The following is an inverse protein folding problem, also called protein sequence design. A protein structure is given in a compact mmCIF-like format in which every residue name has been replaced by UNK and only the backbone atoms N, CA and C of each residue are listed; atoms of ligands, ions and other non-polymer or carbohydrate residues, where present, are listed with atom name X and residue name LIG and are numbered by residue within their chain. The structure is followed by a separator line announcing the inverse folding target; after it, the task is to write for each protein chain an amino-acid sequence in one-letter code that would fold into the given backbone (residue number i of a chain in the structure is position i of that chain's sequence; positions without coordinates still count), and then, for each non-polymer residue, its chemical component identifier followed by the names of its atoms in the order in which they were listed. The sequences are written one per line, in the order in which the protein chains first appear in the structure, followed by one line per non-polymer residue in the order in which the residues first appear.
data_IF_215363822619
#
_entry.id   IF_215363822619
#
_cell.length_a   1.000
_cell.length_b   1.000
_cell.length_c   1.000
_cell.angle_alpha   90.00
_cell.angle_beta   90.00
_cell.angle_gamma   90.00
#
_symmetry.space_group_name_H-M   'P 1'
#
loop_
_entity.id
_entity.type
_entity.pdbx_description
1 polymer ?
#
# COMPACT_ATOMS: atom_id res chain seq x y z
N UNK A 1 -26.20 32.57 32.80
CA UNK A 1 -25.44 30.58 33.15
C UNK A 1 -24.88 30.65 32.30
N UNK A 2 -24.29 31.13 31.24
CA UNK A 2 -22.65 30.68 30.37
C UNK A 2 -21.56 31.27 30.81
N UNK A 3 -21.39 32.33 31.80
CA UNK A 3 -20.71 32.70 32.37
C UNK A 3 -19.54 31.32 33.26
N UNK A 4 -20.14 30.64 33.67
CA UNK A 4 -19.97 29.98 35.23
C UNK A 4 -19.21 28.48 34.95
N UNK A 5 -19.71 27.83 33.57
CA UNK A 5 -19.25 26.60 33.14
C UNK A 5 -18.14 26.70 32.20
N UNK A 6 -17.60 27.61 31.44
CA UNK A 6 -16.41 28.68 31.20
C UNK A 6 -15.36 28.62 31.96
N UNK A 7 -15.82 29.10 33.03
CA UNK A 7 -14.88 29.35 34.70
C UNK A 7 -14.47 28.11 35.22
N UNK A 8 -15.18 26.91 35.42
CA UNK A 8 -15.46 25.96 35.65
C UNK A 8 -14.09 25.13 34.95
N UNK A 9 -14.19 25.04 33.07
CA UNK A 9 -13.19 24.25 32.31
C UNK A 9 -12.39 25.32 32.49
N UNK A 10 -11.94 26.84 33.07
CA UNK A 10 -10.69 27.17 32.99
C UNK A 10 -9.76 26.80 34.43
N UNK A 11 -10.48 26.79 35.13
CA UNK A 11 -9.94 26.04 36.64
C UNK A 11 -9.22 24.62 36.40
N UNK A 12 -10.10 23.40 35.99
CA UNK A 12 -9.89 22.40 35.64
C UNK A 12 -8.92 22.16 34.33
N UNK A 13 -8.20 22.98 33.83
CA UNK A 13 -7.45 22.76 33.02
C UNK A 13 -5.85 23.72 33.20
N UNK A 14 -5.93 24.81 33.65
CA UNK A 14 -4.73 25.49 33.56
C UNK A 14 -3.98 24.83 35.46
N UNK A 15 -2.97 24.63 34.47
CA UNK A 15 -1.80 23.99 36.02
C UNK A 15 -1.04 24.98 35.85
N UNK A 16 -0.49 26.07 36.41
CA UNK A 16 0.71 27.01 36.57
C UNK A 16 1.58 26.06 37.44
N UNK A 17 2.88 26.48 37.10
CA UNK A 17 4.11 25.75 37.28
C UNK A 17 4.92 26.94 37.89
N UNK A 18 5.35 26.49 39.37
CA UNK A 18 6.41 27.93 40.03
C UNK A 18 8.01 26.96 39.86
N UNK A 19 8.98 28.10 39.73
CA UNK A 19 10.06 27.19 39.92
C UNK A 19 10.68 27.85 41.59
N UNK A 20 10.75 26.89 42.10
CA UNK A 20 11.29 27.16 43.52
C UNK A 20 12.12 26.37 43.91
N UNK A 21 13.81 27.06 44.06
CA UNK A 21 15.07 26.05 44.01
C UNK A 21 14.90 25.61 45.49
N UNK A 22 15.33 24.50 45.98
CA UNK A 22 15.64 23.59 47.63
C UNK A 22 14.63 23.20 48.32
N UNK A 23 13.07 22.83 47.65
CA UNK A 23 12.18 22.41 47.86
C UNK A 23 12.23 20.74 48.22
N UNK A 24 13.33 19.99 47.71
CA UNK A 24 13.42 18.59 47.63
C UNK A 24 12.94 17.80 46.63
N UNK A 25 12.01 18.22 45.93
CA UNK A 25 10.61 17.65 45.37
C UNK A 25 9.57 18.47 44.58
N UNK A 26 9.04 18.01 43.72
CA UNK A 26 7.59 18.63 43.66
C UNK A 26 6.41 18.67 44.19
N UNK A 27 6.11 19.95 44.25
CA UNK A 27 4.60 20.12 45.44
C UNK A 27 3.43 20.71 44.55
N UNK A 28 2.17 19.53 44.60
CA UNK A 28 1.17 20.13 44.00
C UNK A 28 -0.28 20.69 45.07
N UNK A 29 -0.24 22.29 44.74
CA UNK A 29 -1.43 23.00 45.55
C UNK A 29 -2.20 23.57 45.14
N UNK A 30 -3.45 23.80 45.38
CA UNK A 30 -4.41 24.98 45.28
C UNK A 30 -3.64 26.30 45.32
N UNK A 31 -3.89 26.55 44.16
CA UNK A 31 -3.17 28.63 44.34
C UNK A 31 -4.51 29.58 44.04
N UNK A 32 -4.99 30.78 44.17
CA UNK A 32 -5.46 31.80 43.67
C UNK A 32 -4.80 32.87 42.93
N UNK A 33 -4.89 32.79 41.61
CA UNK A 33 -4.54 33.80 40.85
C UNK A 33 -5.36 35.22 40.64
N UNK A 34 -4.86 36.05 40.73
CA UNK A 34 -5.49 37.29 40.36
C UNK A 34 -5.21 37.93 38.47
N UNK A 35 -6.08 37.71 37.44
CA UNK A 35 -6.09 38.25 36.92
C UNK A 35 -7.27 39.50 36.08
N UNK A 36 -6.43 40.70 36.51
CA UNK A 36 -7.42 41.95 37.25
C UNK A 36 -8.55 41.82 38.25
N UNK A 37 -9.40 42.20 37.65
CA UNK A 37 -10.78 42.06 38.70
C UNK A 37 -11.09 40.17 38.62
N UNK A 38 -10.70 39.28 38.58
CA UNK A 38 -10.74 38.46 38.29
C UNK A 38 -9.82 37.45 39.38
N UNK A 39 -11.00 36.44 40.15
CA UNK A 39 -9.68 36.10 41.28
C UNK A 39 -9.80 34.44 40.59
N UNK A 40 -8.86 33.50 40.27
CA UNK A 40 -9.05 31.87 40.04
C UNK A 40 -8.07 31.08 40.41
N UNK A 41 -9.23 30.19 41.09
CA UNK A 41 -8.97 29.08 41.46
C UNK A 41 -7.33 28.02 40.77
N UNK A 42 -6.75 27.93 40.76
CA UNK A 42 -5.44 27.06 40.01
C UNK A 42 -5.05 26.05 40.61
N UNK A 43 -4.75 25.16 39.71
CA UNK A 43 -3.45 23.86 40.59
C UNK A 43 -1.80 24.41 40.57
N UNK A 44 -1.49 24.62 41.35
CA UNK A 44 -0.43 24.92 41.17
C UNK A 44 1.00 23.67 41.26
N UNK A 45 1.88 23.59 40.49
CA UNK A 45 2.87 22.82 40.50
C UNK A 45 4.05 23.30 40.75
N UNK A 46 4.67 23.74 42.21
CA UNK A 46 5.88 24.48 42.81
C UNK A 46 7.44 23.37 42.47
N UNK A 47 8.59 23.27 41.42
CA UNK A 47 9.34 22.44 41.43
C UNK A 47 10.67 23.08 41.48
N UNK A 48 11.35 22.74 41.85
CA UNK A 48 12.95 22.70 42.10
C UNK A 48 13.66 22.14 40.36
N UNK A 49 13.20 21.24 39.88
CA UNK A 49 13.58 20.63 38.37
C UNK A 49 12.44 20.35 38.11
N UNK A 50 11.99 20.90 36.37
CA UNK A 50 11.49 20.28 35.51
C UNK A 50 11.44 19.41 34.66
N UNK A 51 12.27 18.70 35.09
CA UNK A 51 12.78 16.79 34.63
C UNK A 51 10.99 16.15 34.92
N UNK A 52 10.80 16.16 36.33
CA UNK A 52 9.65 15.27 36.59
C UNK A 52 8.37 15.70 35.71
N UNK A 53 8.29 16.60 35.26
CA UNK A 53 7.02 17.43 34.90
C UNK A 53 7.02 17.16 33.77
N UNK A 54 8.21 17.18 32.89
CA UNK A 54 8.09 16.62 31.71
C UNK A 54 8.17 15.00 31.25
N UNK A 55 8.76 14.06 32.08
CA UNK A 55 8.49 12.73 32.48
C UNK A 55 7.00 12.40 32.69
N UNK A 56 5.91 13.29 33.93
CA UNK A 56 4.59 12.93 33.70
C UNK A 56 4.05 13.42 32.75
N UNK A 57 4.24 14.81 31.76
CA UNK A 57 3.48 15.04 30.43
C UNK A 57 4.15 13.89 29.46
N UNK A 58 5.25 13.47 29.35
CA UNK A 58 5.67 12.28 28.77
C UNK A 58 4.78 10.86 29.07
N UNK A 59 4.78 10.29 29.87
CA UNK A 59 3.39 9.29 30.28
C UNK A 59 1.90 9.20 30.28
N UNK A 60 1.85 10.80 30.08
CA UNK A 60 0.04 10.50 28.99
C UNK A 60 0.14 10.06 27.90
N UNK A 61 -0.34 9.09 27.47
CA UNK A 61 -0.80 8.73 26.12
C UNK A 61 -1.47 10.12 25.16
N UNK A 62 -1.02 10.79 24.53
CA UNK A 62 -1.00 11.50 23.37
C UNK A 62 -2.59 11.06 22.54
N UNK A 63 -4.01 11.20 22.84
CA UNK A 63 -5.26 11.41 21.92
C UNK A 63 -4.53 12.38 20.64
N UNK A 64 -3.83 12.08 19.69
CA UNK A 64 -3.98 13.53 18.86
C UNK A 64 -5.60 13.75 18.45
N UNK A 65 -5.54 15.29 18.56
CA UNK A 65 -6.59 15.79 18.60
C UNK A 65 -7.15 15.87 16.69
N UNK A 66 -8.48 15.31 17.04
CA UNK A 66 -9.24 15.12 15.66
C UNK A 66 -9.11 16.48 14.85
N UNK A 67 -8.67 17.71 15.03
CA UNK A 67 -8.76 18.78 14.46
C UNK A 67 -6.91 18.97 13.42
N UNK A 68 -6.07 18.52 14.32
CA UNK A 68 -4.86 17.87 13.98
C UNK A 68 -4.87 17.14 12.57
N UNK A 69 -5.63 16.08 12.56
CA UNK A 69 -6.01 15.35 11.70
C UNK A 69 -6.31 15.72 10.74
N UNK A 70 -7.53 16.34 11.12
CA UNK A 70 -8.30 17.52 9.66
C UNK A 70 -7.55 18.11 9.33
N UNK A 71 -6.60 19.01 9.90
CA UNK A 71 -6.33 19.62 8.88
C UNK A 71 -4.49 18.98 8.12
N UNK A 72 -4.07 17.88 8.72
CA UNK A 72 -3.19 17.08 7.88
C UNK A 72 -3.70 16.61 6.60
N UNK A 73 -5.27 16.27 6.71
CA UNK A 73 -6.00 15.86 5.70
C UNK A 73 -6.15 16.93 4.64
N UNK A 74 -6.55 17.81 5.09
CA UNK A 74 -7.15 19.17 4.17
C UNK A 74 -5.49 19.54 3.47
N UNK A 75 -4.53 20.20 4.02
CA UNK A 75 -2.61 19.88 3.40
C UNK A 75 -2.52 19.04 2.77
N UNK A 76 -2.57 18.17 2.85
CA UNK A 76 -2.38 16.66 1.74
C UNK A 76 -3.49 16.59 0.60
N UNK A 77 -4.53 16.80 0.91
CA UNK A 77 -5.02 17.53 -0.71
C UNK A 77 -5.18 18.51 -1.13
N UNK A 78 -3.94 19.64 -0.88
CA UNK A 78 -3.88 20.49 -1.26
C UNK A 78 -2.66 20.47 -2.15
N UNK A 79 -1.76 19.21 -1.63
CA UNK A 79 -0.46 18.96 -2.00
C UNK A 79 -1.05 18.08 -3.28
N UNK A 80 -1.63 17.10 -3.08
CA UNK A 80 -2.32 15.89 -4.06
C UNK A 80 -3.02 16.79 -5.21
N UNK A 81 -3.24 17.86 -5.07
CA UNK A 81 -4.18 18.53 -6.12
C UNK A 81 -3.49 19.39 -6.76
N UNK A 82 -2.02 19.63 -6.24
CA UNK A 82 -0.84 20.28 -6.87
C UNK A 82 -0.04 19.49 -7.50
N UNK A 83 0.45 18.29 -7.20
CA UNK A 83 1.15 17.67 -7.78
C UNK A 83 0.46 16.38 -8.92
N UNK A 84 -0.26 16.08 -9.61
CA UNK A 84 -0.54 15.55 -10.32
C UNK A 84 -0.30 14.10 -9.97
N UNK A 85 -1.34 13.49 -9.30
CA UNK A 85 -1.35 11.78 -7.97
C UNK A 85 -0.92 10.68 -9.24
N UNK A 86 -0.04 10.14 -8.72
CA UNK A 86 0.22 8.66 -9.71
C UNK A 86 0.43 8.23 -8.09
N UNK A 87 -0.77 7.85 -6.78
CA UNK A 87 -0.63 6.72 -6.05
C UNK A 87 -2.16 7.04 -5.18
N UNK A 88 -3.17 6.03 -5.04
CA UNK A 88 -4.17 6.28 -4.65
C UNK A 88 -4.30 6.35 -3.16
N UNK A 89 -4.95 8.02 -2.91
CA UNK A 89 -5.21 8.51 -1.64
C UNK A 89 -6.60 7.79 -1.56
N UNK A 90 -7.02 6.68 -0.62
CA UNK A 90 -8.75 6.45 -0.71
C UNK A 90 -8.91 6.86 1.19
N UNK A 91 -9.65 8.35 0.81
CA UNK A 91 -9.64 8.86 2.19
C UNK A 91 -11.68 8.17 2.65
N UNK A 92 -11.15 7.74 3.78
CA UNK A 92 -11.99 7.22 4.63
C UNK A 92 -13.11 8.38 5.38
N UNK A 93 -14.00 8.76 4.92
CA UNK A 93 -15.26 9.62 6.01
C UNK A 93 -15.30 9.00 7.40
N UNK A 94 -14.64 9.54 8.47
CA UNK A 94 -14.72 9.61 9.67
C UNK A 94 -15.90 10.40 9.96
N UNK A 95 -16.86 9.65 9.98
CA UNK A 95 -18.27 10.03 10.98
C UNK A 95 -17.87 9.46 12.16
N UNK A 96 -19.00 10.61 12.99
CA UNK A 96 -18.59 10.87 14.42
C UNK A 96 -18.51 9.72 15.69
N UNK A 97 -19.06 8.84 15.19
CA UNK A 97 -19.46 7.47 15.63
C UNK A 97 -17.87 6.37 15.27
N UNK A 98 -16.64 6.92 15.14
CA UNK A 98 -15.95 5.55 15.17
C UNK A 98 -15.04 5.82 16.37
N UNK A 99 -14.94 4.54 16.89
CA UNK A 99 -13.99 4.34 17.78
C UNK A 99 -12.64 4.21 17.31
N UNK A 100 -12.03 5.53 18.04
CA UNK A 100 -10.51 5.58 17.84
C UNK A 100 -9.31 4.68 17.64
N UNK A 101 -9.67 3.34 18.42
CA UNK A 101 -8.91 2.11 18.62
C UNK A 101 -9.31 1.17 17.11
N UNK A 102 -10.56 1.77 16.11
CA UNK A 102 -10.41 0.63 14.75
C UNK A 102 -10.14 1.85 14.16
N UNK A 103 -9.16 3.11 14.16
CA UNK A 103 -8.81 4.07 13.59
C UNK A 103 -7.33 4.26 13.23
N UNK A 104 -7.08 3.02 12.29
CA UNK A 104 -5.80 3.14 11.44
C UNK A 104 -5.30 3.77 10.35
N UNK A 105 -4.90 4.75 11.04
CA UNK A 105 -4.28 5.78 9.91
C UNK A 105 -2.72 5.38 9.38
N UNK A 106 -2.49 5.22 8.36
CA UNK A 106 -1.44 5.26 7.64
C UNK A 106 -0.94 5.99 7.05
N UNK A 107 -0.67 6.92 7.49
CA UNK A 107 0.22 8.44 6.82
C UNK A 107 1.20 7.73 5.59
N UNK A 108 1.57 7.19 4.72
CA UNK A 108 2.46 7.14 4.02
C UNK A 108 3.16 8.40 3.39
N UNK A 109 4.14 8.77 3.86
CA UNK A 109 5.69 9.44 2.95
C UNK A 109 6.67 8.68 3.07
N UNK A 110 7.22 8.77 2.22
CA UNK A 110 8.06 7.46 1.77
C UNK A 110 9.58 7.95 1.97
N UNK A 111 10.16 6.82 3.22
CA UNK A 111 11.32 6.60 2.30
C UNK A 111 11.22 5.15 2.84
N UNK A 112 11.93 4.49 1.92
CA UNK A 112 12.37 2.90 2.19
C UNK A 112 11.97 1.93 3.76
N UNK A 113 10.87 1.74 3.96
CA UNK A 113 10.65 0.60 5.10
C UNK A 113 9.83 -0.69 4.20
N UNK A 114 10.01 -1.91 4.78
CA UNK A 114 9.21 -3.25 3.89
C UNK A 114 7.88 -2.44 4.90
N UNK A 115 6.71 -2.51 4.07
CA UNK A 115 5.48 -2.52 4.51
C UNK A 115 5.03 -3.09 5.76
N UNK A 116 4.49 -2.34 6.82
CA UNK A 116 4.19 -3.11 7.41
C UNK A 116 3.36 -4.50 7.63
N UNK A 117 3.08 -4.90 9.09
CA UNK A 117 2.10 -6.29 8.34
C UNK A 117 1.19 -6.18 8.02
N UNK A 118 -0.21 -5.36 7.88
CA UNK A 118 -1.01 -4.27 7.05
C UNK A 118 -0.85 -4.16 5.97
N UNK A 119 0.11 -3.72 5.58
CA UNK A 119 0.53 -2.79 4.03
C UNK A 119 0.39 -4.16 3.05
N UNK A 120 1.20 -5.25 2.91
CA UNK A 120 0.52 -6.16 2.23
C UNK A 120 -0.12 -6.66 2.28
N UNK A 121 -1.26 -6.34 3.31
CA UNK A 121 -3.24 -7.23 2.77
C UNK A 121 -3.43 -5.90 1.70
N UNK A 122 -3.02 -4.64 1.60
CA UNK A 122 -3.59 -3.46 0.52
C UNK A 122 -3.18 -3.98 -0.75
N UNK A 123 -1.60 -4.78 -0.60
CA UNK A 123 -0.98 -5.27 -2.53
C UNK A 123 -2.13 -5.63 -2.94
N UNK A 124 -1.92 -5.02 -4.20
CA UNK A 124 -3.00 -5.74 -5.33
C UNK A 124 -2.37 -6.31 -6.64
N UNK A 125 -3.00 -6.84 -7.33
CA UNK A 125 -2.63 -7.74 -8.62
C UNK A 125 -1.64 -6.84 -9.81
N UNK A 126 -2.20 -5.39 -9.30
CA UNK A 126 -1.31 -4.28 -10.23
C UNK A 126 -0.15 -3.99 -9.69
N UNK A 127 0.28 -3.69 -8.50
CA UNK A 127 1.42 -3.93 -7.81
C UNK A 127 2.10 -5.02 -7.58
N UNK A 128 1.72 -6.01 -7.90
CA UNK A 128 2.70 -7.27 -8.69
C UNK A 128 3.02 -7.41 -9.88
N UNK A 129 2.21 -6.72 -10.50
CA UNK A 129 2.53 -6.85 -12.29
C UNK A 129 3.74 -5.57 -12.18
N UNK A 130 3.79 -4.49 -11.50
CA UNK A 130 4.53 -3.11 -11.23
C UNK A 130 5.95 -4.01 -11.12
N UNK A 131 5.63 -4.90 -9.99
CA UNK A 131 7.26 -5.29 -9.25
C UNK A 131 7.73 -6.01 -10.26
N UNK A 132 7.10 -7.42 -10.37
CA UNK A 132 7.57 -8.40 -11.93
C UNK A 132 8.18 -7.19 -12.91
N UNK A 133 7.37 -6.18 -14.09
CA UNK A 133 8.18 -5.53 -14.92
C UNK A 133 8.81 -5.05 -14.49
N UNK A 134 9.17 -4.03 -13.14
CA UNK A 134 10.66 -3.16 -12.40
C UNK A 134 11.96 -4.07 -12.35
N UNK A 135 11.34 -5.35 -11.99
CA UNK A 135 12.59 -6.66 -11.18
C UNK A 135 13.25 -5.51 -9.92
N UNK A 136 12.50 -5.08 -9.22
CA UNK A 136 13.56 -4.04 -8.33
C UNK A 136 13.44 -4.77 -6.70
N UNK A 137 12.56 -5.76 -6.84
CA UNK A 137 12.41 -7.21 -5.57
C UNK A 137 12.63 -6.04 -4.46
N UNK A 138 11.70 -5.18 -4.35
CA UNK A 138 11.39 -4.26 -3.54
C UNK A 138 10.28 -4.88 -2.45
N UNK A 139 9.49 -5.61 -3.13
CA UNK A 139 8.74 -6.54 -1.58
C UNK A 139 8.75 -7.73 -1.18
N UNK A 140 8.96 -8.35 -0.04
CA UNK A 140 9.50 -9.28 1.14
C UNK A 140 8.53 -10.26 -0.12
N UNK A 141 9.65 -11.01 -0.44
CA UNK A 141 9.12 -12.60 -1.45
C UNK A 141 7.82 -13.41 0.27
N UNK A 142 8.27 -13.00 1.09
CA UNK A 142 7.78 -14.16 2.08
C UNK A 142 6.72 -13.59 2.40
N UNK A 143 6.23 -12.42 2.89
CA UNK A 143 4.94 -11.77 2.77
C UNK A 143 4.17 -11.64 1.70
N UNK A 144 4.88 -11.85 0.62
CA UNK A 144 3.73 -11.78 -0.95
C UNK A 144 3.39 -13.21 -0.60
N UNK A 145 4.47 -14.16 -0.51
CA UNK A 145 4.11 -16.08 -0.72
C UNK A 145 3.01 -15.99 0.64
N UNK A 146 2.93 -15.51 1.85
CA UNK A 146 2.14 -15.75 2.79
C UNK A 146 0.67 -15.16 3.02
N UNK A 147 0.75 -13.79 2.35
CA UNK A 147 -0.19 -13.21 2.55
C UNK A 147 -1.27 -12.70 1.69
N UNK A 148 -0.46 -12.34 0.26
CA UNK A 148 -0.90 -11.51 -1.06
C UNK A 148 -1.23 -12.59 -1.64
N UNK A 149 -0.20 -14.00 -2.24
CA UNK A 149 -0.59 -14.55 -3.19
C UNK A 149 -2.21 -15.70 -3.31
N UNK A 150 -2.51 -15.92 -1.85
CA UNK A 150 -3.43 -17.12 -1.74
C UNK A 150 -4.97 -16.52 -1.74
N UNK A 151 -4.73 -14.99 -1.26
CA UNK A 151 -5.82 -13.82 -1.31
C UNK A 151 -6.31 -13.66 -3.28
N UNK A 152 -5.00 -13.35 -4.01
CA UNK A 152 -5.92 -12.97 -5.20
C UNK A 152 -5.53 -14.15 -6.43
N UNK A 153 -4.79 -15.34 -6.14
CA UNK A 153 -5.26 -16.73 -6.98
C UNK A 153 -6.23 -16.97 -6.89
N UNK A 154 -7.38 -17.20 -6.14
CA UNK A 154 -8.40 -17.61 -5.63
C UNK A 154 -9.54 -16.66 -6.22
N UNK A 155 -9.20 -15.43 -6.54
CA UNK A 155 -10.00 -14.48 -7.24
C UNK A 155 -9.57 -13.84 -8.44
N UNK A 156 -8.68 -14.53 -9.02
CA UNK A 156 -7.64 -13.95 -10.65
C UNK A 156 -7.01 -14.82 -11.34
N UNK A 157 -7.59 -15.53 -12.59
CA UNK A 157 -7.01 -16.49 -13.71
C UNK A 157 -5.57 -16.08 -13.61
N UNK A 158 -4.92 -14.93 -13.87
CA UNK A 158 -3.74 -14.00 -14.07
C UNK A 158 -2.92 -13.36 -13.43
N UNK A 159 -2.20 -13.48 -12.46
CA UNK A 159 -1.58 -13.34 -11.93
C UNK A 159 0.12 -14.27 -11.25
N UNK A 160 1.20 -12.91 -11.93
CA UNK A 160 2.56 -13.33 -11.80
C UNK A 160 2.43 -13.92 -9.79
N UNK A 161 2.85 -15.67 -10.20
CA UNK A 161 3.11 -16.20 -8.63
C UNK A 161 4.77 -16.92 -8.84
N UNK A 162 5.12 -17.16 -10.42
CA UNK A 162 6.28 -17.81 -10.20
C UNK A 162 8.06 -17.38 -9.44
N UNK A 163 8.02 -16.21 -9.79
CA UNK A 163 9.32 -15.49 -8.83
C UNK A 163 9.41 -15.64 -7.47
N UNK A 164 8.00 -15.26 -6.75
CA UNK A 164 7.66 -15.29 -5.19
C UNK A 164 7.89 -16.91 -4.76
N UNK A 165 7.19 -17.74 -5.56
CA UNK A 165 7.15 -18.94 -5.25
C UNK A 165 8.46 -19.57 -5.41
N UNK A 166 9.03 -19.54 -6.22
CA UNK A 166 10.57 -19.82 -6.39
C UNK A 166 11.65 -19.67 -5.33
N UNK A 167 11.09 -18.18 -5.08
CA UNK A 167 11.92 -17.55 -3.66
C UNK A 167 11.38 -18.10 -2.64
N UNK A 168 10.21 -18.43 -2.43
CA UNK A 168 9.37 -18.80 -1.29
C UNK A 168 10.02 -20.64 -0.75
N UNK A 169 10.46 -21.24 -2.04
CA UNK A 169 10.31 -22.77 -1.71
C UNK A 169 12.21 -22.92 -1.56
N UNK A 170 12.81 -21.67 -1.97
CA UNK A 170 14.15 -21.69 -1.66
C UNK A 170 14.62 -21.68 -0.30
N UNK A 171 13.92 -20.47 0.37
CA UNK A 171 13.98 -20.07 1.22
C UNK A 171 12.85 -20.80 2.48
N UNK A 172 12.55 -22.17 2.16
CA UNK A 172 11.73 -23.12 2.51
C UNK A 172 10.40 -23.18 3.32
N UNK A 173 9.55 -22.00 3.02
CA UNK A 173 8.50 -21.50 3.06
C UNK A 173 7.41 -22.40 2.60
N UNK A 174 6.40 -22.79 3.57
CA UNK A 174 5.30 -23.80 2.96
C UNK A 174 4.48 -22.73 2.33
N UNK A 175 4.21 -22.97 0.92
CA UNK A 175 3.31 -22.79 -0.29
C UNK A 175 2.18 -23.64 -0.20
N UNK A 176 1.00 -22.32 -0.14
CA UNK A 176 -0.27 -22.48 0.51
C UNK A 176 -0.97 -23.47 -1.18
N UNK A 177 -1.79 -25.05 -0.98
CA UNK A 177 -2.21 -25.58 -2.09
C UNK A 177 -2.78 -24.88 -3.28
N UNK A 178 -3.69 -23.66 -2.73
CA UNK A 178 -4.06 -23.33 -4.16
C UNK A 178 -3.16 -22.51 -4.95
N UNK A 179 -1.54 -22.05 -4.02
CA UNK A 179 -0.40 -21.32 -4.62
C UNK A 179 0.08 -22.59 -5.96
N UNK A 180 0.33 -23.58 -4.81
CA UNK A 180 1.16 -24.72 -5.81
C UNK A 180 0.10 -25.43 -7.13
N UNK A 181 -0.73 -25.58 -6.64
CA UNK A 181 -1.82 -25.71 -8.07
C UNK A 181 -1.95 -24.99 -9.24
N UNK A 182 -1.95 -23.17 -8.40
CA UNK A 182 -1.87 -22.55 -9.71
C UNK A 182 -0.33 -21.89 -10.45
N UNK A 183 0.70 -22.89 -9.36
CA UNK A 183 2.29 -22.40 -10.28
C UNK A 183 2.60 -23.97 -11.31
N UNK A 184 1.50 -24.82 -10.89
CA UNK A 184 1.45 -26.06 -12.22
C UNK A 184 1.14 -25.70 -13.38
N UNK A 185 0.54 -24.41 -14.07
CA UNK A 185 0.39 -24.25 -15.43
C UNK A 185 1.50 -24.09 -16.20
N UNK A 186 0.98 -24.59 -17.24
CA UNK A 186 2.34 -24.73 -18.48
C UNK A 186 2.12 -23.64 -19.56
N UNK A 187 3.32 -24.01 -20.57
CA UNK A 187 3.41 -22.76 -21.77
C UNK A 187 1.76 -22.71 -22.57
N UNK A 188 1.40 -24.09 -22.52
CA UNK A 188 0.12 -24.34 -23.15
C UNK A 188 -1.10 -23.69 -22.71
N UNK A 189 -1.22 -23.35 -21.56
CA UNK A 189 -1.91 -22.38 -20.28
C UNK A 189 -2.32 -20.99 -21.00
N UNK A 190 -1.22 -20.59 -21.31
CA UNK A 190 -1.47 -19.14 -22.05
C UNK A 190 -1.32 -19.16 -23.56
N UNK A 191 -1.45 -20.03 -24.31
CA UNK A 191 -2.18 -19.78 -25.35
C UNK A 191 -3.99 -19.78 -25.22
N UNK A 192 -4.50 -19.57 -26.92
CA UNK A 192 -5.35 -19.34 -26.47
C UNK A 192 -5.92 -20.92 -26.79
N UNK A 193 -6.88 -21.06 -25.93
CA UNK A 193 -7.59 -22.80 -26.29
C UNK A 193 -8.33 -22.42 -27.40
N UNK A 194 -8.06 -23.09 -28.68
CA UNK A 194 -8.80 -24.06 -29.68
C UNK A 194 -10.01 -24.31 -29.22
N UNK A 195 -11.10 -24.26 -29.38
CA UNK A 195 -12.51 -24.65 -29.43
C UNK A 195 -12.62 -25.65 -29.88
N UNK A 196 -11.66 -26.02 -31.00
CA UNK A 196 -11.41 -27.57 -31.52
C UNK A 196 -10.01 -28.18 -31.03
N UNK A 197 -10.33 -28.87 -30.10
CA UNK A 197 -8.64 -29.50 -29.69
C UNK A 197 -7.76 -30.31 -31.08
N UNK A 198 -8.24 -30.66 -32.40
CA UNK A 198 -7.48 -30.79 -33.26
C UNK A 198 -7.17 -29.87 -34.63
N UNK A 199 -7.41 -28.76 -34.59
CA UNK A 199 -6.64 -28.36 -35.69
C UNK A 199 -5.12 -27.46 -35.44
N UNK A 200 -4.16 -27.61 -36.31
CA UNK A 200 -3.30 -27.05 -36.19
C UNK A 200 -2.97 -25.88 -36.14
N UNK A 201 -1.89 -25.60 -35.18
CA UNK A 201 -1.89 -24.07 -34.90
C UNK A 201 -1.66 -23.28 -35.98
N UNK A 202 -2.41 -22.19 -36.64
CA UNK A 202 -2.73 -21.28 -37.40
C UNK A 202 -1.19 -20.79 -37.31
N UNK A 203 -0.62 -20.81 -38.40
CA UNK A 203 0.52 -20.59 -38.81
C UNK A 203 0.39 -18.69 -38.46
N UNK A 204 1.03 -18.10 -37.73
CA UNK A 204 1.13 -16.17 -37.51
C UNK A 204 1.82 -15.88 -38.74
N UNK A 205 1.87 -14.73 -39.06
CA UNK A 205 2.80 -14.66 -39.70
C UNK A 205 3.85 -13.25 -39.33
N UNK A 206 4.01 -13.80 -37.62
CA UNK A 206 5.56 -13.28 -37.37
C UNK A 206 5.85 -14.35 -36.25
N UNK A 207 7.18 -14.25 -36.25
CA UNK A 207 8.64 -15.18 -36.11
C UNK A 207 8.66 -14.50 -34.42
N UNK A 208 8.57 -12.94 -34.42
CA UNK A 208 9.16 -12.40 -33.18
C UNK A 208 7.91 -11.43 -32.40
N UNK A 209 8.23 -11.43 -31.25
CA UNK A 209 7.78 -10.46 -30.09
C UNK A 209 8.12 -8.78 -31.29
N UNK A 210 9.21 -8.46 -31.56
CA UNK A 210 10.03 -7.37 -32.60
C UNK A 210 8.71 -7.31 -34.06
N UNK A 211 8.59 -8.08 -34.56
CA UNK A 211 8.25 -8.10 -35.38
C UNK A 211 6.53 -7.44 -35.21
N UNK A 212 5.73 -8.31 -34.09
CA UNK A 212 4.44 -7.97 -33.94
C UNK A 212 4.17 -6.64 -33.49
N UNK A 213 5.39 -6.20 -32.78
CA UNK A 213 5.25 -5.13 -32.48
C UNK A 213 5.63 -3.53 -33.41
N UNK A 214 6.19 -4.23 -34.14
CA UNK A 214 6.62 -3.16 -35.77
C UNK A 214 5.24 -3.16 -37.03
N UNK A 215 5.04 -4.24 -36.63
CA UNK A 215 3.95 -4.36 -37.71
C UNK A 215 2.74 -3.40 -38.25
N UNK A 216 1.96 -2.62 -36.86
CA UNK A 216 1.15 -1.94 -37.10
C UNK A 216 -0.04 -2.49 -36.66
N UNK A 217 0.09 -3.55 -36.00
CA UNK A 217 -1.18 -4.21 -35.30
C UNK A 217 -1.57 -3.26 -34.20
N UNK A 218 -2.88 -3.51 -33.84
CA UNK A 218 -3.08 -2.74 -32.50
C UNK A 218 -2.66 -3.63 -31.35
N UNK A 219 -2.76 -3.24 -30.23
CA UNK A 219 -2.49 -3.70 -28.72
C UNK A 219 -3.16 -4.69 -28.62
N UNK A 220 -4.70 -4.83 -28.68
CA UNK A 220 -5.03 -6.14 -27.87
C UNK A 220 -4.66 -7.38 -28.93
N UNK A 221 -4.96 -7.24 -30.67
CA UNK A 221 -4.08 -8.48 -31.42
C UNK A 221 -2.97 -8.90 -31.66
N UNK A 222 -2.36 -7.91 -30.90
CA UNK A 222 -0.54 -8.36 -30.34
C UNK A 222 -0.43 -8.99 -29.26
N UNK A 223 -1.38 -8.70 -27.96
CA UNK A 223 -1.13 -9.19 -26.95
C UNK A 223 -2.28 -10.90 -27.42
N UNK A 224 -2.84 -10.93 -28.24
CA UNK A 224 -3.23 -12.26 -28.54
C UNK A 224 -2.47 -12.98 -29.61
N UNK A 225 -1.51 -12.53 -30.14
CA UNK A 225 -0.40 -12.66 -30.85
C UNK A 225 0.49 -13.68 -30.42
N UNK A 226 0.88 -12.37 -29.81
CA UNK A 226 2.36 -13.22 -28.51
C UNK A 226 2.14 -14.28 -28.02
N UNK A 227 0.99 -14.81 -27.20
CA UNK A 227 1.46 -16.47 -27.20
C UNK A 227 1.18 -17.59 -27.87
N UNK A 228 0.98 -17.32 -29.32
CA UNK A 228 1.22 -18.12 -30.33
C UNK A 228 2.32 -18.27 -30.95
N UNK A 229 3.55 -17.47 -30.44
CA UNK A 229 5.02 -17.64 -31.07
C UNK A 229 5.42 -18.85 -31.02
N UNK A 230 6.55 -19.27 -30.93
CA UNK A 230 7.01 -20.44 -31.03
C UNK A 230 7.82 -20.02 -29.60
N UNK A 231 7.60 -21.71 -29.01
CA UNK A 231 8.80 -21.48 -27.84
C UNK A 231 9.87 -20.50 -27.38
N UNK A 232 10.55 -20.89 -28.54
CA UNK A 232 12.19 -20.36 -29.11
C UNK A 232 12.39 -18.74 -29.27
N UNK A 233 10.89 -18.35 -29.67
CA UNK A 233 10.68 -16.79 -30.51
C UNK A 233 10.04 -16.03 -28.81
N UNK A 234 9.58 -16.80 -27.71
CA UNK A 234 9.30 -16.05 -26.37
C UNK A 234 10.32 -15.34 -25.65
N UNK A 235 10.96 -14.59 -26.07
CA UNK A 235 12.21 -14.35 -25.46
C UNK A 235 11.56 -13.02 -24.33
N UNK A 236 12.33 -13.67 -22.89
CA UNK A 236 11.53 -12.87 -21.68
C UNK A 236 11.70 -11.44 -22.02
N UNK A 237 12.86 -11.03 -22.09
CA UNK A 237 13.91 -9.81 -22.72
C UNK A 237 12.59 -8.85 -23.36
N UNK A 238 12.62 -9.40 -24.59
CA UNK A 238 11.59 -8.67 -25.27
C UNK A 238 10.10 -9.02 -24.94
N UNK A 239 9.39 -9.60 -24.41
CA UNK A 239 8.44 -9.82 -23.69
C UNK A 239 8.29 -8.66 -22.26
N UNK A 240 9.36 -8.49 -21.81
CA UNK A 240 9.29 -7.46 -21.04
C UNK A 240 9.45 -6.07 -21.46
N UNK A 241 10.34 -5.74 -22.46
CA UNK A 241 10.46 -4.75 -22.82
C UNK A 241 8.67 -4.23 -23.68
N UNK A 242 8.11 -5.31 -24.38
CA UNK A 242 7.19 -4.78 -24.98
C UNK A 242 5.95 -4.53 -23.98
N UNK A 243 5.90 -5.24 -22.65
CA UNK A 243 4.86 -4.91 -21.41
C UNK A 243 5.15 -3.99 -20.89
N UNK A 244 6.10 -3.26 -20.59
CA UNK A 244 6.86 -2.20 -20.21
C UNK A 244 6.29 -1.20 -21.17
N UNK A 245 6.76 -0.62 -22.16
CA UNK A 245 6.40 0.03 -22.91
C UNK A 245 4.62 0.75 -23.10
N UNK A 246 3.63 -0.35 -22.92
CA UNK A 246 2.53 -0.90 -22.39
C UNK A 246 1.76 -0.69 -21.27
N UNK A 247 2.60 -0.91 -20.56
CA UNK A 247 1.60 -0.70 -18.83
C UNK A 247 0.42 0.16 -18.75
N UNK A 248 0.51 1.45 -19.31
CA UNK A 248 -0.55 2.60 -18.91
C UNK A 248 -1.51 1.80 -19.43
N UNK A 249 -1.88 0.57 -19.95
CA UNK A 249 -3.16 0.29 -20.22
C UNK A 249 -4.24 0.00 -18.70
N UNK A 250 -3.17 -0.23 -18.21
CA UNK A 250 -4.18 -1.04 -16.73
C UNK A 250 -4.55 0.06 -16.04
N UNK A 251 -4.36 1.77 -16.28
CA UNK A 251 -4.81 2.79 -15.80
C UNK A 251 -5.92 3.32 -16.72
N UNK A 252 -6.47 2.61 -17.54
CA UNK A 252 -7.47 2.88 -18.42
C UNK A 252 -9.18 2.56 -18.05
N UNK A 253 -10.06 2.89 -17.22
CA UNK A 253 -10.97 1.57 -16.61
C UNK A 253 -11.97 1.28 -17.51
N UNK A 254 -11.66 1.36 -18.90
CA UNK A 254 -12.35 0.72 -20.28
C UNK A 254 -12.48 -0.61 -20.83
N UNK A 255 -11.09 -0.67 -20.76
CA UNK A 255 -10.17 -1.73 -21.58
C UNK A 255 -10.37 -3.33 -20.68
N UNK A 256 -11.09 -3.77 -20.10
CA UNK A 256 -11.26 -5.24 -19.45
C UNK A 256 -11.01 -6.20 -20.11
N UNK A 257 -11.26 -6.24 -21.24
CA UNK A 257 -10.32 -7.82 -21.99
C UNK A 257 -9.24 -7.56 -21.99
N UNK A 258 -8.36 -5.95 -22.88
CA UNK A 258 -7.34 -5.77 -23.12
C UNK A 258 -6.42 -5.88 -21.47
N UNK A 259 -6.78 -5.76 -20.60
CA UNK A 259 -5.91 -5.33 -19.29
C UNK A 259 -6.09 -7.71 -18.50
N UNK A 260 -6.93 -7.84 -19.24
CA UNK A 260 -6.87 -9.57 -18.94
C UNK A 260 -5.71 -10.16 -19.61
N UNK A 261 -5.68 -9.83 -20.98
CA UNK A 261 -4.37 -10.29 -22.10
C UNK A 261 -3.18 -9.68 -21.56
N UNK A 262 -3.37 -8.38 -21.18
CA UNK A 262 -1.86 -8.22 -20.74
C UNK A 262 -1.49 -8.54 -19.25
N UNK A 263 -2.51 -8.69 -18.21
CA UNK A 263 -2.01 -9.24 -16.88
C UNK A 263 -1.57 -11.41 -17.33
N UNK A 264 -2.41 -11.87 -18.34
CA UNK A 264 -2.12 -12.76 -18.48
C UNK A 264 -0.41 -13.11 -19.56
N UNK A 265 -0.04 -11.41 -19.76
CA UNK A 265 1.42 -11.71 -20.49
C UNK A 265 2.54 -11.48 -19.63
N UNK A 266 1.85 -10.60 -19.10
CA UNK A 266 2.83 -10.28 -17.30
C UNK A 266 2.80 -11.81 -16.99
N UNK A 267 1.66 -12.78 -16.94
CA UNK A 267 2.03 -13.81 -15.77
C UNK A 267 2.77 -14.50 -16.45
N UNK A 268 2.38 -15.01 -17.97
CA UNK A 268 3.31 -15.50 -18.99
C UNK A 268 5.65 -14.97 -18.86
N UNK A 269 5.64 -14.11 -18.82
CA UNK A 269 6.83 -13.16 -18.26
C UNK A 269 7.53 -13.92 -17.68
N UNK A 270 6.79 -13.78 -16.08
CA UNK A 270 7.01 -14.20 -14.60
C UNK A 270 7.21 -16.19 -15.16
N UNK A 271 6.14 -16.36 -15.46
CA UNK A 271 6.93 -18.09 -15.93
C UNK A 271 7.37 -18.55 -16.74
N UNK A 272 7.93 -17.45 -17.78
CA UNK A 272 9.24 -17.81 -18.64
C UNK A 272 11.05 -17.66 -17.84
N UNK A 273 10.73 -16.49 -17.29
CA UNK A 273 11.77 -16.27 -16.25
C UNK A 273 12.18 -17.28 -14.97
N UNK A 274 10.95 -17.42 -14.00
CA UNK A 274 10.99 -18.07 -12.73
C UNK A 274 10.04 -19.65 -12.96
N UNK A 275 9.37 -20.49 -13.59
CA UNK A 275 8.85 -20.94 -13.79
C UNK A 275 9.19 -22.50 -14.56
N UNK A 276 10.01 -22.11 -15.36
CA UNK A 276 11.00 -23.33 -16.16
C UNK A 276 12.12 -24.32 -14.99
#
# INVERSE_FOLDING_TARGET
MFASQQFELLQNRLIFIEYVPGTGGGQVDQHTMGLGHVILPVTRVQAESFIEIYEALGAIERTIPVSVLRRVKERIYELVRTANPRGALKVVDLNNDTLLQDLEVVVGVGIANPLGQKGYDAISRVDLVDDVLKGTGQLDQMQIVKRVLPRIVTKSTWVPVWRYVKAGIDAGIDVSAPLMKYAEKTLDDFRPRVSHANRPRKSIPYATISEISSSGETMAKALYLIPQLRDSALIPEDLRAYLTRHRAILDDPGQNGIHSQYMKLVSLLDFLEFGR
#
